data_IF_293720450247
#
_entry.id   IF_293720450247
#
_cell.length_a   1.000
_cell.length_b   1.000
_cell.length_c   1.000
_cell.angle_alpha   90.00
_cell.angle_beta   90.00
_cell.angle_gamma   90.00
#
_symmetry.space_group_name_H-M   'P 1'
#
loop_
_entity.id
_entity.type
_entity.pdbx_description
1 polymer ?
#
# COMPACT_ATOMS: atom_id res chain seq x y z
N UNK A 1 7.00 23.30 -29.01
CA UNK A 1 6.69 24.57 -28.44
C UNK A 1 5.92 24.01 -26.64
N UNK A 2 7.75 24.65 -26.16
CA UNK A 2 7.46 24.31 -24.87
C UNK A 2 7.02 25.26 -24.01
N UNK A 3 5.77 25.63 -23.20
CA UNK A 3 5.86 27.06 -22.47
C UNK A 3 6.00 26.53 -21.10
N UNK A 4 7.16 27.19 -21.08
CA UNK A 4 7.68 27.79 -19.65
C UNK A 4 7.71 29.16 -19.28
N UNK A 5 6.44 29.05 -18.37
CA UNK A 5 6.14 30.30 -18.17
C UNK A 5 7.19 31.03 -17.11
N UNK A 6 7.08 32.11 -17.19
CA UNK A 6 8.27 33.16 -16.34
C UNK A 6 7.54 32.70 -14.92
N UNK A 7 8.65 32.88 -13.76
CA UNK A 7 7.66 32.22 -12.20
C UNK A 7 8.60 33.34 -11.97
N UNK A 8 8.34 34.74 -12.40
CA UNK A 8 9.02 36.19 -11.47
C UNK A 8 7.24 36.39 -10.87
N UNK A 9 8.06 36.34 -9.57
CA UNK A 9 7.20 36.88 -8.15
C UNK A 9 6.25 35.71 -7.23
N UNK A 10 6.94 34.84 -7.63
CA UNK A 10 6.61 33.14 -6.50
C UNK A 10 7.67 32.77 -5.21
N UNK A 11 6.40 33.09 -4.29
CA UNK A 11 7.23 32.90 -2.87
C UNK A 11 7.15 30.99 -2.48
N UNK A 12 8.38 30.36 -2.07
CA UNK A 12 8.07 29.32 -1.78
C UNK A 12 7.86 29.48 0.19
N UNK A 13 6.73 29.12 0.50
CA UNK A 13 6.48 29.01 1.97
C UNK A 13 6.83 27.39 2.52
N UNK A 14 7.27 27.05 3.51
CA UNK A 14 7.84 26.07 4.52
C UNK A 14 6.52 26.40 5.57
N UNK A 15 5.75 25.20 5.82
CA UNK A 15 4.65 25.84 7.46
C UNK A 15 5.58 24.77 8.20
N UNK A 16 6.35 25.16 9.65
CA UNK A 16 6.86 24.40 9.98
C UNK A 16 6.12 23.32 10.67
N UNK A 17 4.37 23.08 10.64
CA UNK A 17 4.09 21.90 11.24
C UNK A 17 2.21 22.41 10.66
N UNK A 18 1.94 21.31 9.72
CA UNK A 18 2.31 19.63 9.11
C UNK A 18 3.55 20.31 7.95
N UNK A 19 4.82 19.82 8.02
CA UNK A 19 5.82 20.35 6.77
C UNK A 19 4.93 20.13 5.52
N UNK A 20 4.35 21.55 5.12
CA UNK A 20 3.79 21.43 3.53
C UNK A 20 4.47 22.27 2.98
N UNK A 21 5.35 21.99 1.71
CA UNK A 21 5.20 23.18 0.41
C UNK A 21 4.51 23.24 0.06
N UNK A 22 3.86 25.15 0.50
CA UNK A 22 2.83 25.54 -0.16
C UNK A 22 2.87 26.61 -1.53
N UNK A 23 2.72 26.27 -2.77
CA UNK A 23 2.99 27.09 -4.15
C UNK A 23 2.14 27.99 -3.73
N UNK A 24 2.61 29.66 -3.63
CA UNK A 24 1.42 30.80 -3.29
C UNK A 24 1.74 31.41 -4.78
N UNK A 25 0.91 32.11 -5.41
CA UNK A 25 0.77 32.70 -6.16
C UNK A 25 0.15 34.32 -5.67
N UNK A 26 0.66 35.21 -5.87
CA UNK A 26 0.78 36.53 -4.98
C UNK A 26 -0.94 36.95 -5.04
N UNK A 27 -1.09 37.09 -3.79
CA UNK A 27 -2.63 37.20 -3.87
C UNK A 27 -3.55 36.20 -3.46
N UNK A 28 -3.50 35.08 -3.73
CA UNK A 28 -4.54 33.97 -3.67
C UNK A 28 -4.27 32.71 -2.81
N UNK A 29 -5.35 32.26 -2.23
CA UNK A 29 -5.38 31.35 -1.54
C UNK A 29 -4.43 29.88 -1.89
N UNK A 30 -4.20 29.27 -0.77
CA UNK A 30 -2.83 28.04 -1.27
C UNK A 30 -3.23 27.09 -2.86
N UNK A 31 -2.39 26.95 -3.44
CA UNK A 31 -2.87 26.08 -4.40
C UNK A 31 -2.70 25.00 -4.25
N UNK A 32 -3.31 23.60 -4.11
CA UNK A 32 -3.32 22.39 -3.47
C UNK A 32 -2.49 22.02 -5.07
N UNK A 33 -1.35 21.07 -4.60
CA UNK A 33 -0.34 20.72 -5.49
C UNK A 33 -0.99 19.10 -6.07
N UNK A 34 -0.95 19.39 -7.08
CA UNK A 34 -1.93 18.35 -8.02
C UNK A 34 -0.92 17.05 -7.76
N UNK A 35 -1.41 15.99 -6.74
CA UNK A 35 -0.33 14.61 -7.29
C UNK A 35 -0.42 13.88 -8.56
N UNK A 36 0.33 13.32 -9.25
CA UNK A 36 0.09 12.27 -10.21
C UNK A 36 -1.10 11.57 -10.28
N UNK A 37 -1.13 10.72 -8.89
CA UNK A 37 -1.90 9.41 -8.60
C UNK A 37 -2.88 10.11 -8.08
N UNK A 38 -4.02 10.40 -8.47
CA UNK A 38 -5.51 11.13 -7.75
C UNK A 38 -6.30 10.02 -8.55
N UNK A 39 -7.75 10.27 -7.49
CA UNK A 39 -8.97 9.76 -7.67
C UNK A 39 -9.17 10.26 -9.13
N UNK A 40 -9.21 11.43 -9.80
CA UNK A 40 -9.14 12.05 -10.73
C UNK A 40 -8.57 11.28 -12.36
N UNK A 41 -7.27 10.93 -12.05
CA UNK A 41 -6.60 10.54 -12.92
C UNK A 41 -6.06 9.17 -13.08
N UNK A 42 -6.20 8.43 -11.72
CA UNK A 42 -5.83 7.04 -12.11
C UNK A 42 -6.67 6.74 -11.20
N UNK A 43 -8.20 6.50 -10.79
CA UNK A 43 -9.04 6.22 -9.81
C UNK A 43 -8.51 5.38 -8.64
N UNK A 44 -7.55 6.22 -8.06
CA UNK A 44 -6.38 6.13 -7.35
C UNK A 44 -7.72 5.60 -5.36
N UNK A 45 -7.33 4.65 -5.22
CA UNK A 45 -7.92 4.73 -4.37
C UNK A 45 -7.08 4.94 -2.83
N UNK A 46 -7.68 5.07 -2.11
CA UNK A 46 -7.90 6.07 -0.28
C UNK A 46 -7.47 5.19 0.80
N UNK A 47 -7.06 6.19 1.76
CA UNK A 47 -7.06 5.23 3.13
C UNK A 47 -8.42 4.32 3.53
N UNK A 48 -9.77 5.13 2.95
CA UNK A 48 -10.93 4.84 3.82
C UNK A 48 -10.78 3.71 2.84
N UNK A 49 -10.79 3.26 1.70
CA UNK A 49 -10.87 2.09 0.80
C UNK A 49 -9.96 0.89 1.19
N UNK A 50 -9.13 1.37 1.31
CA UNK A 50 -7.80 0.91 1.90
C UNK A 50 -8.20 -0.19 3.99
N UNK A 51 -9.11 1.01 4.30
CA UNK A 51 -9.46 0.13 5.70
C UNK A 51 -10.67 -1.17 5.31
N UNK A 52 -11.79 -0.33 4.35
CA UNK A 52 -12.82 -0.80 3.61
C UNK A 52 -12.51 -2.31 2.89
N UNK A 53 -11.08 -2.43 2.48
CA UNK A 53 -10.63 -3.89 2.19
C UNK A 53 -10.17 -4.28 3.41
N UNK A 54 -9.35 -4.01 4.20
CA UNK A 54 -9.36 -5.02 5.42
C UNK A 54 -10.59 -5.33 6.39
N UNK A 55 -11.75 -4.85 6.08
CA UNK A 55 -13.12 -5.10 6.88
C UNK A 55 -13.50 -6.42 5.53
N UNK A 56 -13.40 -5.80 4.69
CA UNK A 56 -13.73 -7.20 3.89
C UNK A 56 -13.27 -8.94 3.79
N UNK A 57 -11.87 -8.47 3.78
CA UNK A 57 -11.07 -9.85 4.11
C UNK A 57 -11.65 -10.48 5.64
N UNK A 58 -11.93 -9.53 6.83
CA UNK A 58 -11.28 -10.23 8.27
C UNK A 58 -12.78 -10.24 9.00
N UNK A 59 -13.93 -9.34 7.80
CA UNK A 59 -15.53 -9.14 8.99
C UNK A 59 -15.21 -7.91 10.14
N UNK A 60 -14.05 -7.21 10.22
CA UNK A 60 -13.91 -5.92 11.11
C UNK A 60 -12.66 -5.59 10.52
N UNK A 61 -12.11 -4.31 11.38
CA UNK A 61 -10.87 -3.42 11.27
C UNK A 61 -10.10 -3.95 11.64
N UNK A 62 -9.39 -4.98 11.20
CA UNK A 62 -7.83 -6.01 11.92
C UNK A 62 -6.82 -4.79 11.79
N UNK A 63 -6.27 -3.96 11.40
CA UNK A 63 -5.23 -3.80 10.71
C UNK A 63 -5.43 -1.40 10.93
N UNK A 64 -5.26 -1.19 11.48
CA UNK A 64 -5.28 0.39 10.95
C UNK A 64 -3.96 0.88 9.70
N UNK A 65 -4.69 1.51 9.30
CA UNK A 65 -3.91 2.38 7.96
C UNK A 65 -3.39 1.72 6.88
N UNK A 66 -4.26 0.36 6.56
CA UNK A 66 -3.39 -0.36 5.45
C UNK A 66 -2.99 0.62 4.28
N UNK A 67 -1.94 0.10 3.34
CA UNK A 67 -2.09 0.73 2.06
C UNK A 67 -3.20 -0.11 1.01
N UNK A 68 -3.90 1.26 0.15
CA UNK A 68 -4.56 0.39 -0.58
C UNK A 68 -4.22 -0.45 -1.67
N UNK A 69 -4.81 -1.57 -1.67
CA UNK A 69 -4.24 -2.34 -2.86
C UNK A 69 -3.99 -1.64 -4.47
N UNK A 70 -4.96 -0.66 -4.73
CA UNK A 70 -5.08 -0.29 -6.19
C UNK A 70 -3.82 0.36 -5.93
N UNK A 71 -2.99 0.86 -5.18
CA UNK A 71 -1.74 1.69 -5.42
C UNK A 71 -0.40 0.93 -5.53
N UNK A 72 -0.64 -0.16 -4.60
CA UNK A 72 0.01 -1.29 -5.00
C UNK A 72 0.15 -2.01 -6.54
N UNK A 73 -0.53 -2.38 -6.58
CA UNK A 73 -0.91 -2.83 -8.15
C UNK A 73 -0.80 -2.13 -8.73
N UNK A 74 -1.23 -1.00 -9.43
CA UNK A 74 -0.71 0.62 -10.06
C UNK A 74 0.51 0.38 -9.85
N UNK A 75 1.12 0.83 -9.39
CA UNK A 75 2.87 0.57 -8.83
C UNK A 75 3.48 -0.33 -9.90
N UNK A 76 3.16 -1.77 -8.91
CA UNK A 76 3.61 -2.83 -9.77
C UNK A 76 3.40 -2.95 -11.25
N UNK A 77 2.37 -2.45 -11.82
CA UNK A 77 1.72 -2.77 -13.17
C UNK A 77 2.65 -1.62 -14.18
N UNK A 78 3.31 -0.98 -13.41
CA UNK A 78 4.15 0.43 -13.66
C UNK A 78 5.60 -0.48 -14.13
N UNK A 79 5.80 -0.54 -13.10
CA UNK A 79 7.34 -1.26 -12.90
C UNK A 79 8.06 -2.04 -13.55
N UNK A 80 6.34 -3.60 -13.93
CA UNK A 80 6.62 -4.64 -13.97
C UNK A 80 6.19 -5.11 -15.67
N UNK A 81 5.31 -3.88 -16.47
CA UNK A 81 4.72 -3.92 -17.52
C UNK A 81 5.24 -5.11 -18.48
N UNK A 82 6.70 -4.44 -18.82
CA UNK A 82 7.12 -5.43 -19.59
C UNK A 82 7.84 -7.35 -18.67
N UNK A 83 7.79 -7.29 -17.62
CA UNK A 83 8.31 -8.25 -16.87
C UNK A 83 7.69 -8.86 -16.01
N UNK A 84 6.37 -10.04 -16.60
CA UNK A 84 5.18 -10.79 -16.02
C UNK A 84 5.55 -11.72 -15.03
N UNK A 85 6.61 -11.30 -15.29
CA UNK A 85 7.73 -13.21 -14.00
C UNK A 85 8.40 -12.20 -13.20
N UNK A 86 8.28 -11.22 -12.94
CA UNK A 86 9.10 -10.48 -11.87
C UNK A 86 8.94 -11.08 -10.46
N UNK A 87 9.87 -10.82 -9.55
CA UNK A 87 9.97 -11.07 -8.28
C UNK A 87 9.40 -9.64 -7.40
N UNK A 88 8.46 -9.53 -6.78
CA UNK A 88 8.76 -8.73 -5.55
C UNK A 88 9.09 -8.68 -4.11
N UNK A 89 9.99 -8.00 -3.42
CA UNK A 89 9.74 -7.91 -2.21
C UNK A 89 9.43 -6.49 -1.26
N UNK A 90 9.12 -6.98 -0.36
CA UNK A 90 8.31 -5.67 0.80
C UNK A 90 8.95 -6.54 1.82
N UNK A 91 9.93 -5.60 2.52
CA UNK A 91 10.55 -5.68 3.64
C UNK A 91 9.80 -5.17 4.93
N UNK A 92 8.63 -4.27 4.55
CA UNK A 92 7.98 -3.87 5.31
C UNK A 92 6.63 -4.03 4.86
N UNK A 93 5.88 -5.47 4.69
CA UNK A 93 5.12 -5.90 4.49
C UNK A 93 3.60 -5.23 5.15
N UNK A 94 3.89 -4.94 6.89
CA UNK A 94 2.61 -4.49 7.18
C UNK A 94 1.63 -5.55 7.52
N UNK A 95 0.43 -5.22 6.49
CA UNK A 95 -1.03 -5.38 6.32
C UNK A 95 -0.75 -6.74 5.31
N UNK A 96 -0.12 -6.84 4.76
CA UNK A 96 0.64 -7.94 3.41
C UNK A 96 -0.56 -7.40 2.28
N UNK A 97 -0.47 -5.83 2.06
CA UNK A 97 -1.28 -5.33 0.85
C UNK A 97 -0.38 -6.02 -0.71
N UNK A 98 0.83 -6.00 -0.56
CA UNK A 98 1.82 -5.94 -1.52
C UNK A 98 1.31 -7.30 -2.34
N UNK A 99 1.24 -8.60 -1.49
CA UNK A 99 0.76 -9.56 -1.89
C UNK A 99 -0.59 -9.73 -2.48
N UNK A 100 -1.32 -9.05 -1.94
CA UNK A 100 -2.79 -8.86 -2.36
C UNK A 100 -2.96 -8.61 -3.84
N UNK A 101 -2.21 -7.43 -4.22
CA UNK A 101 -1.58 -6.47 -4.66
C UNK A 101 -0.72 -7.45 -6.45
N UNK A 102 0.02 -8.17 -5.85
CA UNK A 102 0.32 -9.00 -6.76
C UNK A 102 -0.86 -9.80 -7.64
N UNK A 103 -0.89 -10.51 -7.02
CA UNK A 103 -2.43 -11.78 -7.04
C UNK A 103 -3.14 -10.87 -8.17
N UNK A 104 -3.65 -10.11 -7.79
CA UNK A 104 -4.39 -8.92 -8.70
C UNK A 104 -4.37 -8.75 -9.91
N UNK A 105 -2.76 -8.74 -9.80
CA UNK A 105 -2.60 -7.92 -11.10
C UNK A 105 -2.03 -9.00 -12.08
N UNK A 106 -1.59 -10.44 -11.22
CA UNK A 106 -1.51 -11.89 -12.38
C UNK A 106 -3.11 -12.22 -12.85
N UNK A 107 -3.83 -12.34 -11.91
CA UNK A 107 -5.32 -12.45 -12.53
C UNK A 107 -5.79 -11.86 -13.65
N UNK A 108 -5.73 -10.44 -13.37
CA UNK A 108 -6.05 -9.11 -14.38
C UNK A 108 -5.21 -9.54 -16.33
N UNK A 109 -3.71 -9.53 -15.47
CA UNK A 109 -2.92 -9.23 -17.08
C UNK A 109 -2.62 -11.17 -17.31
N UNK A 110 -2.96 -11.55 -16.69
CA UNK A 110 -2.06 -13.38 -17.15
C UNK A 110 -0.90 -13.34 -16.60
N UNK A 111 -0.09 -12.40 -15.29
CA UNK A 111 1.42 -12.92 -15.20
C UNK A 111 1.21 -13.73 -14.39
N UNK A 112 2.92 -14.56 -14.07
CA UNK A 112 3.33 -14.95 -13.24
C UNK A 112 4.05 -14.16 -11.97
N UNK A 113 3.84 -13.21 -11.79
CA UNK A 113 4.76 -12.42 -10.64
C UNK A 113 4.63 -12.94 -9.35
N UNK A 114 6.07 -13.39 -9.00
CA UNK A 114 6.08 -14.04 -7.54
C UNK A 114 6.27 -12.92 -6.39
N UNK A 115 5.98 -13.13 -5.21
CA UNK A 115 6.55 -12.22 -4.07
C UNK A 115 6.93 -12.60 -2.99
N UNK A 116 8.06 -11.70 -2.46
CA UNK A 116 8.40 -12.11 -1.14
C UNK A 116 7.96 -11.10 -0.42
N UNK A 117 7.77 -11.42 0.84
CA UNK A 117 7.07 -10.34 2.15
C UNK A 117 8.25 -10.89 3.48
N UNK A 118 8.77 -9.79 4.30
CA UNK A 118 8.92 -9.83 5.24
C UNK A 118 8.48 -9.11 6.29
N UNK A 119 8.13 -9.78 7.68
CA UNK A 119 7.65 -8.61 8.29
C UNK A 119 8.03 -9.26 9.39
N UNK A 120 8.27 -8.15 11.17
CA UNK A 120 8.73 -8.75 11.84
C UNK A 120 7.52 -8.71 12.79
N UNK A 121 8.35 -9.93 13.97
CA UNK A 121 6.96 -9.96 15.03
C UNK A 121 6.86 -9.21 16.14
N UNK A 122 6.40 -8.29 15.70
CA UNK A 122 5.79 -7.04 16.44
C UNK A 122 4.22 -7.41 17.14
N UNK A 123 4.53 -7.16 18.61
CA UNK A 123 3.63 -7.60 19.57
C UNK A 123 2.22 -6.55 19.19
N UNK A 124 0.94 -6.93 19.26
CA UNK A 124 0.40 -5.90 18.67
C UNK A 124 -0.68 -5.23 19.80
N UNK A 125 -1.42 -3.81 19.57
CA UNK A 125 -1.77 -3.75 20.98
C UNK A 125 -2.91 -4.07 21.57
N UNK A 126 -2.45 -4.63 23.04
CA UNK A 126 -3.94 -4.89 23.79
C UNK A 126 -4.95 -4.58 23.95
N UNK A 127 -6.39 -5.23 23.46
CA UNK A 127 -7.71 -4.88 23.12
C UNK A 127 -7.88 -4.14 22.04
N UNK A 128 -6.79 -4.35 20.76
CA UNK A 128 -7.36 -3.94 19.31
C UNK A 128 -8.09 -5.31 18.92
N UNK A 129 -8.98 -4.81 17.98
CA UNK A 129 -9.67 -5.99 17.10
C UNK A 129 -9.05 -7.13 17.26
N UNK A 130 -8.01 -6.82 16.49
CA UNK A 130 -7.06 -8.20 16.00
C UNK A 130 -7.03 -9.08 17.39
N UNK A 131 -6.41 -8.34 18.32
CA UNK A 131 -5.99 -8.98 19.22
C UNK A 131 -6.88 -9.52 20.02
N UNK A 132 -8.58 -8.91 19.91
CA UNK A 132 -9.62 -9.66 21.00
C UNK A 132 -10.03 -10.52 19.65
N UNK A 133 -9.50 -11.06 18.29
CA UNK A 133 -9.93 -12.05 17.54
C UNK A 133 -8.60 -12.76 17.43
N UNK A 134 -7.79 -13.30 18.30
CA UNK A 134 -6.94 -14.18 19.16
C UNK A 134 -5.69 -13.94 17.90
N UNK A 135 -5.19 -12.49 17.19
CA UNK A 135 -4.17 -12.58 16.71
C UNK A 135 -2.93 -11.72 17.69
N UNK A 136 -1.50 -12.21 17.74
CA UNK A 136 -0.34 -11.71 18.81
C UNK A 136 0.48 -11.28 18.16
N UNK A 137 0.29 -10.81 17.27
CA UNK A 137 1.54 -10.08 16.06
C UNK A 137 1.33 -9.16 14.98
N UNK A 138 1.51 -8.58 14.43
CA UNK A 138 1.34 -7.86 13.11
C UNK A 138 1.48 -9.10 11.73
N UNK A 139 2.26 -9.71 12.18
CA UNK A 139 2.83 -11.32 11.13
C UNK A 139 1.98 -12.05 11.14
N UNK A 140 0.67 -12.45 12.56
CA UNK A 140 -0.02 -13.02 12.63
C UNK A 140 -1.51 -12.70 11.50
N UNK A 141 -1.42 -11.02 11.85
CA UNK A 141 -2.27 -10.25 10.77
C UNK A 141 -1.81 -10.21 9.35
N UNK A 142 -0.74 -10.03 8.99
CA UNK A 142 -0.48 -9.69 7.80
C UNK A 142 -0.64 -11.60 7.11
N UNK A 143 0.15 -12.71 7.14
CA UNK A 143 0.02 -14.00 7.36
C UNK A 143 -1.39 -14.46 6.86
N UNK A 144 -2.30 -14.26 7.62
CA UNK A 144 -4.45 -14.20 7.44
C UNK A 144 -4.25 -13.66 6.69
N UNK A 145 -4.42 -11.98 6.08
CA UNK A 145 -4.50 -11.58 4.98
C UNK A 145 -4.18 -12.45 3.57
N UNK A 146 -2.71 -12.54 3.72
CA UNK A 146 -2.28 -13.20 2.71
C UNK A 146 -3.19 -14.64 2.40
N UNK A 147 -3.69 -15.33 3.00
CA UNK A 147 -3.96 -16.46 3.31
C UNK A 147 -5.46 -16.35 2.58
N UNK A 148 -6.68 -15.65 3.13
CA UNK A 148 -7.41 -14.68 2.95
C UNK A 148 -7.56 -14.31 1.39
N UNK A 149 -6.77 -14.00 1.35
CA UNK A 149 -6.62 -13.68 -0.28
C UNK A 149 -6.11 -14.41 -1.38
N UNK A 150 -5.32 -15.27 -1.23
CA UNK A 150 -4.98 -16.71 -1.74
C UNK A 150 -6.46 -17.38 -1.92
N UNK A 151 -7.43 -17.30 -1.14
CA UNK A 151 -8.86 -18.70 -0.66
C UNK A 151 -9.64 -17.97 -2.14
N UNK A 152 -9.01 -16.00 -1.66
CA UNK A 152 -10.06 -15.55 -2.51
C UNK A 152 -9.95 -15.36 -3.88
N UNK A 153 -8.48 -15.31 -4.61
CA UNK A 153 -8.44 -15.06 -5.76
C UNK A 153 -7.65 -16.49 -6.66
N UNK A 154 -7.81 -17.47 -6.11
CA UNK A 154 -7.60 -19.11 -6.14
C UNK A 154 -6.05 -19.32 -6.22
N UNK A 155 -5.04 -18.24 -5.72
CA UNK A 155 -3.87 -17.86 -6.79
C UNK A 155 -2.58 -19.31 -5.75
N UNK A 156 -3.15 -20.13 -5.69
CA UNK A 156 -2.33 -21.28 -5.28
C UNK A 156 -1.64 -21.28 -3.70
N UNK A 157 -0.70 -21.41 -3.39
CA UNK A 157 -0.13 -21.70 -1.65
C UNK A 157 1.30 -20.72 -1.48
N UNK A 158 1.36 -20.34 -0.35
CA UNK A 158 2.40 -19.47 -0.55
C UNK A 158 3.56 -20.36 0.99
N UNK A 159 4.83 -20.42 0.85
CA UNK A 159 5.77 -20.70 2.90
C UNK A 159 5.96 -19.59 2.94
N UNK A 160 5.96 -20.64 3.97
CA UNK A 160 6.53 -19.53 5.46
C UNK A 160 7.80 -20.00 5.98
N UNK A 161 8.50 -19.00 6.42
CA UNK A 161 9.89 -19.03 6.87
C UNK A 161 10.33 -18.30 8.30
N UNK A 162 10.65 -18.71 9.23
CA UNK A 162 11.10 -18.47 10.50
C UNK A 162 12.69 -17.80 10.31
N UNK A 163 13.07 -16.93 10.49
CA UNK A 163 14.47 -16.58 10.94
C UNK A 163 15.15 -16.83 12.25
N UNK A 164 15.92 -17.84 12.37
CA UNK A 164 16.41 -18.48 13.53
C UNK A 164 17.47 -17.87 13.67
N UNK A 165 18.65 -17.58 14.94
CA UNK A 165 19.73 -17.20 14.79
C UNK A 165 20.20 -18.49 15.35
N UNK A 166 20.92 -19.15 14.58
CA UNK A 166 22.07 -20.65 15.12
C UNK A 166 23.17 -20.07 16.48
N UNK A 167 22.83 -20.58 17.27
CA UNK A 167 24.20 -20.41 18.37
C UNK A 167 25.59 -20.56 18.02
#
# INVERSE_FOLDING_TARGET
MTFWGSIEGAILSVAKLPFRINYMKEEKKPKLMRNMLTKESYKMATYEDATAEIIEHFGYDAFSQPKPVELIKTLLQSVTYAKKDALVLDFFAGSGTTAEAVMKLNLEDRGERSYILIQSNEEIKRGSSAYLNGYRTIYDIMRERVKLSHKKYRNGSFKELKIVTSE
#
